data_IF_818611705194
#
_entry.id   IF_818611705194
#
_cell.length_a   1.000
_cell.length_b   1.000
_cell.length_c   1.000
_cell.angle_alpha   90.00
_cell.angle_beta   90.00
_cell.angle_gamma   90.00
#
_symmetry.space_group_name_H-M   'P 1'
#
loop_
_entity.id
_entity.type
_entity.pdbx_description
1 polymer ?
#
# COMPACT_ATOMS: atom_id res chain seq x y z
N UNK A 1 1.67 12.45 39.42
CA UNK A 1 0.52 13.22 39.64
C UNK A 1 1.15 14.08 37.79
N UNK A 2 2.27 14.63 37.73
CA UNK A 2 2.33 15.85 36.77
C UNK A 2 2.07 15.09 35.32
N UNK A 3 2.86 13.84 35.41
CA UNK A 3 3.44 12.94 34.55
C UNK A 3 2.26 12.13 33.56
N UNK A 4 1.35 12.25 34.32
CA UNK A 4 -0.11 11.35 33.83
C UNK A 4 -1.23 12.42 33.36
N UNK A 5 -0.98 13.37 33.72
CA UNK A 5 -1.80 14.66 32.72
C UNK A 5 -0.83 15.19 31.65
N UNK A 6 0.18 14.77 31.24
CA UNK A 6 0.92 15.56 30.32
C UNK A 6 0.33 14.07 29.10
N UNK A 7 0.41 13.01 29.67
CA UNK A 7 -0.18 11.78 28.70
C UNK A 7 -1.25 12.03 28.09
N UNK A 8 -2.52 12.17 29.06
CA UNK A 8 -3.64 12.23 28.66
C UNK A 8 -3.94 13.48 28.18
N UNK A 9 -3.26 14.54 28.09
CA UNK A 9 -3.60 15.49 27.26
C UNK A 9 -3.02 15.80 25.61
N UNK A 10 -2.20 14.66 25.51
CA UNK A 10 -1.56 14.16 24.11
C UNK A 10 -2.28 13.27 23.60
N UNK A 11 -3.20 12.26 23.97
CA UNK A 11 -4.30 11.07 23.96
C UNK A 11 -5.02 12.06 23.35
N UNK A 12 -5.53 12.93 23.90
CA UNK A 12 -7.34 13.67 23.98
C UNK A 12 -6.85 14.76 22.39
N UNK A 13 -5.49 15.07 22.41
CA UNK A 13 -5.41 15.98 21.22
C UNK A 13 -5.02 14.99 19.79
N UNK A 14 -4.59 13.94 20.01
CA UNK A 14 -4.20 12.99 18.41
C UNK A 14 -5.95 12.30 18.39
N UNK A 15 -6.47 12.06 19.26
CA UNK A 15 -8.07 11.71 19.39
C UNK A 15 -8.66 12.45 18.34
N UNK A 16 -8.59 14.08 18.96
CA UNK A 16 -8.99 15.08 18.32
C UNK A 16 -8.61 15.19 16.83
N UNK A 17 -7.07 15.17 16.31
CA UNK A 17 -6.98 15.10 14.78
C UNK A 17 -7.41 13.99 14.31
N UNK A 18 -7.58 12.55 14.76
CA UNK A 18 -8.76 11.51 13.93
C UNK A 18 -9.53 11.94 13.53
N UNK A 19 -10.29 13.12 14.62
CA UNK A 19 -11.53 12.51 14.66
C UNK A 19 -11.92 13.63 13.31
N UNK A 20 -11.24 14.94 13.44
CA UNK A 20 -11.58 16.03 12.40
C UNK A 20 -10.57 15.48 10.95
N UNK A 21 -9.57 14.48 10.94
CA UNK A 21 -9.27 14.05 9.85
C UNK A 21 -10.80 13.20 9.04
N UNK A 22 -11.20 12.29 9.99
CA UNK A 22 -12.60 11.67 9.44
C UNK A 22 -13.51 13.04 9.28
N UNK A 23 -14.06 13.62 9.50
CA UNK A 23 -14.47 14.76 9.57
C UNK A 23 -15.01 15.34 8.09
N UNK A 24 -13.31 15.50 7.81
CA UNK A 24 -12.80 15.97 6.97
C UNK A 24 -12.75 15.01 5.32
N UNK A 25 -12.68 13.63 5.54
CA UNK A 25 -12.93 12.23 4.84
C UNK A 25 -14.35 11.88 4.88
N UNK A 26 -15.02 12.32 5.31
CA UNK A 26 -16.58 11.91 4.99
C UNK A 26 -17.26 13.39 4.36
N UNK A 27 -16.95 14.40 4.82
CA UNK A 27 -17.34 15.57 4.14
C UNK A 27 -16.47 15.84 2.71
N UNK A 28 -15.59 15.25 2.10
CA UNK A 28 -14.90 15.40 0.73
C UNK A 28 -15.52 14.19 -0.19
N UNK A 29 -16.69 12.96 0.52
CA UNK A 29 -16.96 11.94 -0.60
C UNK A 29 -18.30 12.75 -1.01
N UNK A 30 -18.87 13.80 -1.37
CA UNK A 30 -19.81 14.01 -2.03
C UNK A 30 -19.35 15.21 -2.88
N UNK A 31 -18.11 15.82 -2.79
CA UNK A 31 -18.13 17.09 -3.35
C UNK A 31 -16.62 16.84 -4.80
N UNK A 32 -16.30 15.34 -4.65
CA UNK A 32 -14.81 15.11 -5.69
C UNK A 32 -15.63 14.35 -6.52
N UNK A 33 -16.22 14.58 -7.35
CA UNK A 33 -16.29 14.21 -8.71
C UNK A 33 -14.90 14.64 -9.70
N UNK A 34 -14.21 14.07 -9.55
CA UNK A 34 -12.76 14.35 -10.32
C UNK A 34 -13.20 15.13 -11.50
N UNK A 35 -12.28 16.26 -12.35
CA UNK A 35 -12.49 16.59 -13.47
C UNK A 35 -12.65 16.16 -15.08
N UNK A 36 -11.47 14.77 -14.37
CA UNK A 36 -11.75 13.72 -15.38
C UNK A 36 -13.42 12.66 -15.43
N UNK A 37 -13.64 12.42 -14.91
CA UNK A 37 -15.24 11.90 -14.75
C UNK A 37 -16.26 12.53 -15.93
N UNK A 38 -16.20 13.83 -15.20
CA UNK A 38 -17.19 14.81 -16.46
C UNK A 38 -16.46 15.09 -17.95
N UNK A 39 -15.51 14.33 -18.09
CA UNK A 39 -15.04 14.68 -19.59
C UNK A 39 -14.80 13.76 -20.54
N UNK A 40 -15.60 12.12 -20.00
CA UNK A 40 -15.71 11.35 -20.96
C UNK A 40 -17.40 10.94 -20.98
N UNK A 41 -17.92 10.94 -22.64
CA UNK A 41 -19.08 10.49 -22.98
C UNK A 41 -19.92 8.85 -21.74
N UNK A 42 -20.53 9.18 -21.56
CA UNK A 42 -21.02 8.23 -20.54
C UNK A 42 -21.42 6.66 -21.34
N UNK A 43 -21.34 6.83 -22.93
CA UNK A 43 -21.82 5.71 -23.74
C UNK A 43 -20.36 4.98 -23.69
N UNK A 44 -19.21 5.91 -23.31
CA UNK A 44 -17.73 5.18 -23.01
C UNK A 44 -17.51 4.36 -21.48
N UNK A 45 -17.98 4.41 -21.18
CA UNK A 45 -18.01 4.01 -19.17
C UNK A 45 -18.69 2.57 -19.38
N UNK A 46 -18.09 1.65 -18.93
CA UNK A 46 -18.89 0.52 -18.64
C UNK A 46 -19.47 -0.32 -17.48
N UNK A 47 -18.94 0.96 -16.93
CA UNK A 47 -19.62 0.92 -15.49
C UNK A 47 -19.25 0.22 -14.18
N UNK A 48 -17.84 -0.78 -15.08
CA UNK A 48 -17.30 -1.56 -14.18
C UNK A 48 -16.15 -0.76 -13.59
N UNK A 49 -15.86 -0.84 -11.82
CA UNK A 49 -15.33 -0.52 -11.62
C UNK A 49 -13.94 -2.08 -11.63
N UNK A 50 -13.11 -0.52 -11.39
CA UNK A 50 -11.62 -1.73 -11.23
C UNK A 50 -10.52 -1.36 -10.00
N UNK A 51 -10.21 -2.40 -9.11
CA UNK A 51 -9.09 -1.78 -8.71
C UNK A 51 -8.14 -2.68 -8.52
N UNK A 52 -6.84 -2.85 -8.38
CA UNK A 52 -5.47 -3.77 -8.28
C UNK A 52 -4.25 -2.93 -8.58
N UNK A 53 -3.57 -4.04 -9.00
CA UNK A 53 -2.15 -3.52 -8.90
C UNK A 53 -1.67 -3.36 -10.89
N UNK A 54 -1.12 -2.17 -10.42
CA UNK A 54 -0.64 -1.85 -11.91
C UNK A 54 1.13 -2.58 -11.87
N UNK A 55 1.19 -2.99 -13.02
CA UNK A 55 2.69 -3.70 -14.20
C UNK A 55 2.76 -3.28 -15.12
N UNK A 56 3.83 -2.27 -14.72
CA UNK A 56 4.15 -1.56 -16.16
C UNK A 56 5.00 -2.40 -17.28
N UNK A 57 4.80 -2.90 -18.34
CA UNK A 57 5.55 -3.43 -19.37
C UNK A 57 6.57 -2.70 -19.46
N UNK A 58 7.93 -3.21 -20.39
CA UNK A 58 9.11 -2.68 -21.14
C UNK A 58 8.64 -1.54 -22.11
N UNK A 59 7.61 -1.88 -22.99
CA UNK A 59 6.82 -0.98 -23.96
C UNK A 59 6.11 0.27 -23.37
N UNK A 60 5.90 0.17 -22.17
CA UNK A 60 5.35 1.61 -22.11
C UNK A 60 3.75 1.38 -21.56
N UNK A 61 3.62 0.18 -21.90
CA UNK A 61 1.68 0.17 -21.21
C UNK A 61 1.71 -0.43 -20.23
N UNK A 62 0.75 -1.00 -19.54
CA UNK A 62 0.66 -1.53 -18.24
C UNK A 62 -0.70 -2.48 -18.43
N UNK A 63 -0.78 -3.67 -17.46
CA UNK A 63 -1.57 -3.75 -16.87
C UNK A 63 -2.50 -4.04 -15.37
N UNK A 64 -3.51 -3.30 -14.77
CA UNK A 64 -3.81 -3.49 -13.75
C UNK A 64 -4.14 -5.33 -13.63
N UNK A 65 -3.46 -5.62 -12.54
CA UNK A 65 -3.02 -7.31 -12.13
C UNK A 65 -4.55 -7.25 -11.39
N UNK A 66 -5.42 -8.35 -11.28
CA UNK A 66 -6.60 -8.49 -10.55
C UNK A 66 -6.60 -9.78 -9.59
N UNK A 67 -5.90 -11.10 -9.74
CA UNK A 67 -5.33 -12.13 -9.56
C UNK A 67 -3.88 -12.05 -8.68
N UNK A 68 -3.50 -12.01 -7.78
CA UNK A 68 -2.23 -12.51 -7.31
C UNK A 68 -1.23 -12.17 -7.81
N UNK A 69 -1.10 -10.80 -8.63
CA UNK A 69 -0.35 -10.09 -9.11
C UNK A 69 0.16 -11.27 -10.19
N UNK A 70 0.01 -11.95 -11.11
CA UNK A 70 0.20 -12.47 -11.97
C UNK A 70 -0.60 -12.38 -13.15
N UNK A 71 -0.21 -12.69 -14.26
CA UNK A 71 -1.19 -12.38 -15.47
C UNK A 71 -2.04 -13.20 -15.36
N UNK A 72 -3.82 -12.80 -15.95
CA UNK A 72 -4.91 -13.26 -15.52
C UNK A 72 -5.65 -12.53 -16.81
N UNK A 73 -7.14 -13.37 -17.06
CA UNK A 73 -7.58 -12.91 -18.08
C UNK A 73 -8.88 -12.09 -17.77
N UNK A 74 -8.67 -11.46 -16.50
CA UNK A 74 -9.38 -10.49 -16.07
C UNK A 74 -8.41 -9.00 -15.62
N UNK A 75 -7.50 -9.28 -16.51
CA UNK A 75 -6.43 -7.83 -16.30
C UNK A 75 -7.11 -6.90 -17.21
N UNK A 76 -6.51 -5.85 -16.67
CA UNK A 76 -7.34 -4.33 -17.27
C UNK A 76 -5.81 -3.79 -17.95
N UNK A 77 -6.10 -3.72 -19.15
CA UNK A 77 -4.90 -2.57 -20.15
C UNK A 77 -4.84 -0.95 -19.64
N UNK A 78 -3.95 -0.84 -19.72
CA UNK A 78 -3.45 0.77 -18.87
C UNK A 78 -2.70 0.98 -20.36
N UNK A 79 -3.16 2.48 -20.88
CA UNK A 79 -2.43 3.08 -22.04
C UNK A 79 -1.33 3.30 -21.36
N UNK A 80 -0.45 3.96 -22.70
CA UNK A 80 0.67 4.39 -22.45
C UNK A 80 0.91 6.08 -22.19
N UNK A 81 -0.23 6.23 -22.60
CA UNK A 81 -0.86 7.66 -22.60
C UNK A 81 -0.91 7.92 -20.41
N UNK A 82 -2.15 7.21 -20.41
CA UNK A 82 -2.31 7.11 -18.96
C UNK A 82 -1.07 7.20 -17.99
N UNK A 83 0.20 6.20 -18.00
CA UNK A 83 1.49 5.75 -17.15
C UNK A 83 2.22 6.75 -17.45
N UNK A 84 2.27 8.07 -18.20
CA UNK A 84 2.82 9.22 -18.43
C UNK A 84 2.58 10.03 -17.70
N UNK A 85 0.99 10.38 -17.93
CA UNK A 85 0.20 11.76 -18.08
C UNK A 85 0.77 11.45 -16.41
N UNK A 86 -0.05 10.58 -15.66
CA UNK A 86 -0.41 10.34 -14.17
C UNK A 86 1.36 9.47 -13.35
N UNK A 87 2.17 9.63 -14.19
CA UNK A 87 3.74 8.82 -14.02
C UNK A 87 3.50 7.95 -12.77
N UNK A 88 2.91 6.75 -13.74
CA UNK A 88 2.62 5.58 -13.17
C UNK A 88 3.72 4.88 -12.88
N UNK A 89 3.50 3.93 -12.09
CA UNK A 89 4.84 3.47 -11.87
C UNK A 89 4.06 1.68 -11.29
N UNK A 90 5.17 0.65 -11.64
CA UNK A 90 4.32 -0.35 -11.25
C UNK A 90 4.62 -0.62 -9.89
N UNK A 91 4.08 -1.65 -9.19
CA UNK A 91 3.13 -1.41 -7.57
C UNK A 91 2.15 -0.58 -7.15
N UNK A 92 1.88 0.26 -8.09
CA UNK A 92 0.69 1.31 -8.04
C UNK A 92 -0.24 0.41 -7.84
N UNK A 93 -1.50 1.13 -6.67
CA UNK A 93 -2.63 0.36 -6.67
C UNK A 93 -3.13 1.57 -7.32
N UNK A 94 -4.16 0.75 -8.26
CA UNK A 94 -5.04 2.07 -9.61
C UNK A 94 -6.68 1.53 -9.16
N UNK A 95 -7.24 2.92 -8.67
CA UNK A 95 -8.66 2.78 -9.20
C UNK A 95 -9.19 3.04 -10.14
N UNK A 96 -10.42 2.78 -10.77
CA UNK A 96 -10.93 3.67 -12.05
C UNK A 96 -11.90 2.88 -12.43
N UNK A 97 -12.26 3.08 -13.56
CA UNK A 97 -13.40 2.59 -14.34
C UNK A 97 -12.99 1.96 -15.58
N UNK A 98 -13.05 1.08 -16.07
CA UNK A 98 -12.92 0.60 -17.31
C UNK A 98 -13.83 0.88 -18.29
N UNK A 99 -13.26 0.98 -19.63
CA UNK A 99 -14.27 1.53 -21.07
C UNK A 99 -14.98 0.01 -21.22
N UNK A 100 -16.24 0.32 -22.16
CA UNK A 100 -16.74 -0.83 -22.71
C UNK A 100 -15.95 -0.95 -23.92
N UNK A 101 -16.35 -2.89 -24.06
CA UNK A 101 -15.03 -3.69 -24.70
C UNK A 101 -16.18 -4.02 -25.90
N UNK A 102 -14.59 -3.34 -26.92
CA UNK A 102 -14.89 -3.49 -28.18
C UNK A 102 -14.81 -5.05 -28.83
N UNK A 103 -15.72 -5.40 -29.89
CA UNK A 103 -15.34 -6.68 -30.49
C UNK A 103 -13.91 -6.88 -31.09
N UNK A 104 -13.47 -7.99 -30.46
CA UNK A 104 -12.12 -8.34 -30.84
C UNK A 104 -11.06 -7.97 -29.77
N UNK A 105 -11.27 -6.98 -28.69
CA UNK A 105 -10.26 -6.84 -27.61
C UNK A 105 -10.60 -7.92 -26.83
N UNK A 106 -9.33 -8.77 -26.47
CA UNK A 106 -9.09 -9.76 -25.28
C UNK A 106 -8.89 -9.13 -23.65
N UNK A 107 -8.60 -7.94 -23.32
CA UNK A 107 -8.56 -7.20 -22.37
C UNK A 107 -9.78 -6.13 -22.33
N UNK A 108 -10.60 -5.76 -20.51
CA UNK A 108 -10.20 -4.62 -21.14
C UNK A 108 -9.63 -3.45 -21.06
N UNK A 109 -9.86 -1.92 -21.38
CA UNK A 109 -9.11 -0.96 -21.09
C UNK A 109 -9.65 -0.09 -20.09
N UNK A 110 -8.52 0.41 -19.57
CA UNK A 110 -8.82 1.60 -17.94
C UNK A 110 -9.59 2.75 -18.92
N UNK A 111 -10.57 3.33 -18.53
CA UNK A 111 -11.30 4.60 -19.20
C UNK A 111 -10.51 5.85 -18.72
N UNK A 112 -10.40 5.86 -17.02
CA UNK A 112 -9.85 7.04 -16.27
C UNK A 112 -9.63 5.90 -15.03
N UNK A 113 -8.59 7.20 -14.43
CA UNK A 113 -8.28 7.24 -13.05
C UNK A 113 -8.72 7.68 -11.99
N UNK A 114 -9.68 6.83 -10.99
CA UNK A 114 -10.30 7.62 -9.99
C UNK A 114 -8.97 8.13 -8.84
N UNK A 115 -8.16 7.01 -8.56
CA UNK A 115 -7.30 7.56 -7.48
C UNK A 115 -6.19 6.38 -7.75
N UNK A 116 -4.76 6.80 -7.28
CA UNK A 116 -3.20 6.44 -7.48
C UNK A 116 -3.17 6.24 -6.41
N UNK A 117 -3.24 4.70 -5.21
CA UNK A 117 -2.60 4.19 -3.96
C UNK A 117 -3.52 5.71 -3.09
N UNK A 118 -4.91 5.59 -3.34
CA UNK A 118 -5.93 6.15 -2.40
C UNK A 118 -5.80 7.61 -2.34
N UNK A 119 -4.75 8.40 -3.09
CA UNK A 119 -4.79 9.50 -3.46
C UNK A 119 -5.41 9.91 -4.88
N UNK A 120 -5.81 11.19 -5.08
CA UNK A 120 -6.33 11.55 -6.21
C UNK A 120 -4.88 11.71 -7.21
N UNK A 121 -5.31 11.51 -8.53
CA UNK A 121 -4.13 11.63 -9.49
C UNK A 121 -3.32 12.44 -9.29
N UNK A 122 -3.87 13.65 -9.25
CA UNK A 122 -3.09 15.24 -8.98
C UNK A 122 -2.32 15.22 -7.70
N UNK A 123 -2.35 14.50 -6.74
CA UNK A 123 -1.75 14.45 -5.21
C UNK A 123 -0.94 13.22 -5.67
N UNK A 124 -1.26 12.61 -6.10
CA UNK A 124 -0.21 11.08 -6.46
C UNK A 124 1.38 11.58 -7.56
N UNK A 125 0.84 12.83 -8.50
CA UNK A 125 1.52 13.14 -9.71
C UNK A 125 2.86 13.94 -8.76
N UNK A 126 2.44 14.31 -7.61
CA UNK A 126 3.40 15.31 -6.80
C UNK A 126 4.34 14.39 -6.40
N UNK A 127 3.94 13.06 -5.89
CA UNK A 127 5.45 12.45 -5.30
C UNK A 127 6.44 12.45 -6.08
N UNK A 128 7.43 11.84 -4.84
CA UNK A 128 8.83 11.97 -4.94
C UNK A 128 9.23 10.26 -5.20
N UNK A 129 9.98 10.33 -6.45
CA UNK A 129 10.75 8.93 -7.04
C UNK A 129 11.46 8.34 -5.73
N UNK A 130 11.06 7.06 -5.62
CA UNK A 130 11.89 6.22 -4.50
C UNK A 130 13.16 6.61 -4.83
N UNK A 131 13.79 6.60 -5.76
CA UNK A 131 15.45 6.81 -6.00
C UNK A 131 16.18 7.94 -5.53
N UNK A 132 15.14 9.27 -5.59
CA UNK A 132 15.56 10.45 -4.81
C UNK A 132 14.93 10.68 -3.22
N UNK A 133 14.47 9.86 -3.02
CA UNK A 133 14.41 9.53 -1.18
C UNK A 133 15.69 9.62 -0.73
N UNK A 134 16.01 10.16 0.86
CA UNK A 134 17.04 10.05 1.69
C UNK A 134 16.71 8.91 1.78
N UNK A 135 17.49 8.15 2.24
CA UNK A 135 17.79 6.46 3.21
C UNK A 135 17.84 7.59 4.34
N UNK A 136 17.30 6.46 5.32
CA UNK A 136 17.60 6.30 6.49
C UNK A 136 17.37 5.42 7.36
N UNK A 137 18.52 4.99 8.58
CA UNK A 137 18.35 4.28 9.15
C UNK A 137 17.08 3.50 10.12
N UNK A 138 16.73 2.75 9.93
CA UNK A 138 15.10 1.76 10.65
C UNK A 138 15.34 2.66 12.61
N UNK A 139 14.50 3.41 12.57
CA UNK A 139 14.44 4.16 13.87
C UNK A 139 12.92 3.22 15.35
N UNK A 140 12.53 3.03 14.13
CA UNK A 140 11.52 2.36 14.82
C UNK A 140 11.34 0.61 15.19
N UNK A 141 11.31 0.41 15.99
CA UNK A 141 11.79 -0.91 16.53
C UNK A 141 10.33 -1.84 16.47
N UNK A 142 10.79 -3.10 15.99
CA UNK A 142 9.64 -4.29 15.84
C UNK A 142 9.85 -4.78 17.05
N UNK A 143 8.93 -5.14 17.86
CA UNK A 143 8.56 -6.01 19.20
C UNK A 143 8.39 -6.93 19.03
N UNK A 144 9.73 -7.99 19.14
CA UNK A 144 9.68 -9.28 19.01
C UNK A 144 9.03 -10.42 20.60
N UNK A 145 9.59 -10.01 21.87
CA UNK A 145 8.86 -10.10 22.67
C UNK A 145 7.47 -10.46 23.15
N UNK A 146 6.78 -11.40 23.72
CA UNK A 146 5.24 -11.15 23.98
C UNK A 146 5.05 -12.87 25.24
N UNK A 147 4.05 -12.39 25.99
CA UNK A 147 3.44 -13.56 26.97
C UNK A 147 3.54 -14.58 26.04
N UNK A 148 4.37 -15.99 26.70
CA UNK A 148 4.32 -16.77 25.89
C UNK A 148 4.94 -17.31 24.75
N UNK A 149 6.21 -15.92 23.82
CA UNK A 149 6.93 -16.12 23.14
C UNK A 149 8.42 -17.11 24.12
N UNK A 150 8.74 -17.66 22.36
CA UNK A 150 9.71 -18.42 23.43
C UNK A 150 11.21 -17.90 23.44
N UNK A 151 12.09 -18.04 24.25
CA UNK A 151 13.55 -17.42 24.79
C UNK A 151 14.19 -16.77 23.58
N UNK A 152 13.78 -17.38 22.20
CA UNK A 152 14.45 -16.76 21.30
C UNK A 152 14.39 -15.61 20.68
N UNK A 153 12.76 -15.36 20.89
CA UNK A 153 12.37 -13.96 20.75
C UNK A 153 12.82 -12.75 21.26
N UNK A 154 12.90 -13.47 23.04
CA UNK A 154 13.48 -12.47 24.28
C UNK A 154 14.96 -11.91 23.64
N UNK A 155 15.92 -13.30 23.42
CA UNK A 155 17.14 -12.75 23.08
C UNK A 155 17.60 -11.86 21.78
N UNK A 156 16.57 -12.03 20.74
CA UNK A 156 16.87 -11.34 19.77
C UNK A 156 16.17 -10.01 19.67
N UNK A 157 15.63 -9.40 20.79
CA UNK A 157 14.69 -8.48 21.36
C UNK A 157 16.08 -7.66 22.04
N UNK A 158 16.75 -8.49 22.82
CA UNK A 158 17.81 -7.49 23.95
C UNK A 158 19.29 -7.68 22.80
N UNK A 159 19.31 -8.67 21.80
CA UNK A 159 20.86 -8.43 21.44
C UNK A 159 20.80 -8.27 19.70
N UNK A 160 19.80 -8.23 19.04
CA UNK A 160 19.91 -8.57 17.67
C UNK A 160 18.35 -7.74 17.38
N UNK A 161 18.14 -6.04 18.18
CA UNK A 161 16.22 -5.96 17.77
C UNK A 161 16.59 -5.01 16.21
N UNK A 162 15.65 -5.82 15.61
CA UNK A 162 15.17 -5.40 14.27
C UNK A 162 14.18 -4.14 14.14
N UNK A 163 14.35 -3.60 13.60
CA UNK A 163 13.93 -2.27 13.06
C UNK A 163 12.79 -2.44 11.90
N UNK A 164 11.67 -1.68 11.42
CA UNK A 164 11.03 -1.87 10.66
C UNK A 164 11.34 -1.03 9.16
N UNK A 165 11.53 -1.69 8.27
CA UNK A 165 12.42 -1.71 6.75
C UNK A 165 13.72 -1.94 7.06
N UNK A 166 14.44 -2.47 7.94
CA UNK A 166 15.67 -3.21 8.49
C UNK A 166 15.61 -4.55 8.07
N UNK A 167 16.38 -4.66 6.49
CA UNK A 167 16.87 -5.82 5.53
C UNK A 167 17.96 -6.89 7.01
N UNK A 168 17.32 -7.89 7.22
CA UNK A 168 18.32 -9.20 8.30
C UNK A 168 18.46 -10.53 7.30
N UNK A 169 19.60 -11.37 7.79
CA UNK A 169 19.94 -12.35 7.30
C UNK A 169 20.19 -13.33 8.61
N UNK A 170 19.40 -14.68 8.81
CA UNK A 170 19.53 -15.36 9.96
C UNK A 170 20.58 -16.50 9.17
N UNK A 171 21.92 -16.62 9.21
CA UNK A 171 22.91 -17.64 8.79
C UNK A 171 23.00 -18.60 10.17
N UNK A 172 22.42 -19.96 9.46
CA UNK A 172 23.15 -21.00 10.73
C UNK A 172 23.35 -22.40 10.17
N UNK A 173 23.89 -23.67 10.58
CA UNK A 173 24.15 -24.63 9.68
C UNK A 173 22.69 -25.23 9.37
N UNK A 174 22.33 -26.49 8.65
CA UNK A 174 21.27 -27.11 8.58
C UNK A 174 20.69 -27.43 9.71
N UNK A 175 19.30 -27.69 9.68
CA UNK A 175 18.25 -28.10 10.52
C UNK A 175 18.98 -27.34 11.64
N UNK A 176 19.55 -26.09 11.96
CA UNK A 176 20.01 -25.35 13.47
C UNK A 176 18.11 -24.88 14.15
N UNK A 177 17.02 -25.16 13.08
CA UNK A 177 15.74 -24.22 13.26
C UNK A 177 15.52 -23.16 12.98
N UNK A 178 16.44 -22.65 11.58
CA UNK A 178 15.93 -21.44 11.09
C UNK A 178 14.47 -20.78 10.39
N UNK A 179 13.82 -21.80 9.93
CA UNK A 179 12.40 -22.23 9.55
C UNK A 179 11.74 -21.86 11.30
N UNK A 180 11.90 -22.46 12.25
CA UNK A 180 10.96 -22.29 13.47
C UNK A 180 11.52 -20.81 13.92
N UNK A 181 12.42 -20.19 13.67
CA UNK A 181 12.70 -18.66 14.22
C UNK A 181 12.22 -17.93 13.36
N UNK A 182 12.54 -18.38 11.83
CA UNK A 182 11.17 -17.35 11.19
C UNK A 182 9.93 -17.40 11.37
N UNK A 183 9.01 -18.26 11.88
CA UNK A 183 7.74 -18.35 11.99
C UNK A 183 6.93 -17.92 13.27
N UNK A 184 8.04 -17.94 14.40
CA UNK A 184 8.07 -17.20 15.73
C UNK A 184 8.06 -16.07 15.15
N UNK A 185 9.06 -15.18 14.68
CA UNK A 185 9.22 -13.93 13.98
C UNK A 185 8.30 -13.42 13.59
N UNK A 186 7.32 -13.93 12.68
CA UNK A 186 6.24 -13.63 11.81
C UNK A 186 4.80 -13.78 12.83
N UNK A 187 5.01 -14.67 13.73
CA UNK A 187 3.92 -14.88 14.56
C UNK A 187 3.95 -13.48 15.83
N UNK A 188 5.39 -13.19 16.02
CA UNK A 188 5.58 -11.58 16.75
C UNK A 188 4.97 -10.49 16.05
N UNK A 189 5.51 -10.59 15.14
CA UNK A 189 5.29 -9.33 14.03
C UNK A 189 3.98 -8.83 14.14
N UNK A 190 3.31 -10.30 13.31
CA UNK A 190 1.40 -9.98 13.06
C UNK A 190 0.86 -10.18 14.58
N UNK A 191 1.19 -9.86 15.51
CA UNK A 191 0.35 -9.82 17.00
C UNK A 191 0.93 -8.55 17.39
N UNK A 192 2.18 -8.21 17.49
CA UNK A 192 2.95 -6.98 17.94
C UNK A 192 2.59 -5.40 17.18
N UNK A 193 2.87 -5.75 15.70
CA UNK A 193 2.88 -4.99 14.59
C UNK A 193 1.48 -5.16 13.84
N UNK A 194 0.27 -5.40 14.38
CA UNK A 194 -1.05 -5.15 13.21
C UNK A 194 -1.03 -4.49 11.83
N UNK A 195 -0.37 -3.33 11.69
CA UNK A 195 -0.06 -2.25 10.84
C UNK A 195 0.69 -2.83 9.60
N UNK A 196 1.86 -4.03 10.45
CA UNK A 196 2.76 -4.66 9.18
C UNK A 196 2.49 -5.93 8.12
N UNK A 197 2.74 -5.19 7.21
CA UNK A 197 1.98 -6.59 6.15
C UNK A 197 3.22 -7.62 5.63
N UNK A 198 2.86 -9.09 6.06
CA UNK A 198 3.51 -10.15 5.89
C UNK A 198 2.95 -10.95 4.76
#
# INVERSE_FOLDING_TARGET
>A
GMYARSAEKKELRENSYRQEAREESENKTDENKTDDEEKFPAELDSGIAVNGILEVMPDGYGFIRSDNYLPGERDVYVAPSQIRRFGLKTGDILEGNTRVKTQGEKFAALLYVKSINGYTPEEAAKRRNFEDMTPIFPNERLHLEQPGASVAMRIMDLISPVGKGQRGMIVSPPKAGKTTLLKEVAKSVKRNNPEVHL
#
